data_IF_097327037659
#
_entry.id   IF_097327037659
#
_cell.length_a   1.000
_cell.length_b   1.000
_cell.length_c   1.000
_cell.angle_alpha   90.00
_cell.angle_beta   90.00
_cell.angle_gamma   90.00
#
_symmetry.space_group_name_H-M   'P 1'
#
loop_
_entity.id
_entity.type
_entity.pdbx_description
1 polymer ?
#
# COMPACT_ATOMS: atom_id res chain seq x y z
N UNK A 1 16.29 -17.59 -4.79
CA UNK A 1 17.16 -17.33 -3.50
C UNK A 1 18.64 -16.83 -3.27
N UNK A 2 18.96 -15.83 -2.75
CA UNK A 2 19.93 -14.84 -2.96
C UNK A 2 20.14 -13.88 -1.79
N UNK A 3 20.96 -14.38 -1.64
CA UNK A 3 20.86 -14.23 0.01
C UNK A 3 21.58 -12.63 0.22
N UNK A 4 21.52 -11.79 0.96
CA UNK A 4 21.97 -10.63 1.54
C UNK A 4 23.41 -10.84 2.17
N UNK A 5 24.43 -9.96 1.48
CA UNK A 5 25.82 -10.12 1.94
C UNK A 5 25.84 -10.21 3.79
N UNK A 6 25.68 -11.09 4.16
CA UNK A 6 26.24 -10.54 5.73
C UNK A 6 27.38 -10.72 5.48
N UNK A 7 28.24 -9.37 6.77
CA UNK A 7 29.43 -9.81 7.23
C UNK A 7 29.97 -11.18 8.01
N UNK A 8 28.45 -12.38 8.32
CA UNK A 8 28.80 -13.10 8.73
C UNK A 8 28.35 -14.55 7.72
N UNK A 9 28.28 -14.64 6.67
CA UNK A 9 27.63 -14.89 5.73
C UNK A 9 28.42 -16.78 5.76
N UNK A 10 29.85 -16.40 5.97
CA UNK A 10 30.75 -17.70 5.87
C UNK A 10 30.29 -18.22 7.25
N UNK A 11 29.45 -17.73 8.05
CA UNK A 11 29.17 -18.43 9.79
C UNK A 11 27.39 -18.69 9.52
N UNK A 12 26.67 -17.95 9.19
CA UNK A 12 25.55 -18.35 9.20
C UNK A 12 24.68 -19.29 8.05
N UNK A 13 25.71 -19.20 7.27
CA UNK A 13 24.79 -20.40 5.98
C UNK A 13 23.45 -19.53 5.48
N UNK A 14 22.84 -20.19 5.21
CA UNK A 14 21.48 -20.46 4.93
C UNK A 14 20.74 -20.78 6.08
N UNK A 15 20.86 -19.30 7.17
CA UNK A 15 19.98 -19.15 8.45
C UNK A 15 18.78 -19.04 8.36
N UNK A 16 17.39 -19.55 8.51
CA UNK A 16 16.12 -19.62 8.41
C UNK A 16 15.12 -18.70 9.01
N UNK A 17 14.90 -17.38 9.22
CA UNK A 17 14.35 -16.65 10.32
C UNK A 17 12.66 -17.20 10.39
N UNK A 18 12.53 -17.52 11.28
CA UNK A 18 11.20 -18.51 11.51
C UNK A 18 10.01 -17.43 11.94
N UNK A 19 8.99 -17.61 11.29
CA UNK A 19 7.69 -16.64 11.95
C UNK A 19 7.07 -16.66 13.24
N UNK A 20 6.88 -15.98 13.56
CA UNK A 20 5.80 -15.74 14.91
C UNK A 20 4.71 -17.19 14.74
N UNK A 21 4.65 -18.02 16.05
CA UNK A 21 3.64 -19.36 16.01
C UNK A 21 2.20 -18.40 15.66
N UNK A 22 1.49 -19.89 14.79
CA UNK A 22 0.60 -19.43 14.28
C UNK A 22 0.28 -18.57 12.58
N UNK A 23 0.96 -17.98 11.88
CA UNK A 23 1.58 -17.58 10.71
C UNK A 23 2.40 -17.88 9.78
N UNK A 24 2.25 -18.59 8.53
CA UNK A 24 2.60 -18.55 7.63
C UNK A 24 2.85 -17.87 6.68
N UNK A 25 3.64 -17.51 5.64
CA UNK A 25 3.44 -16.63 4.41
C UNK A 25 2.49 -17.06 3.38
N UNK A 26 1.59 -16.31 3.17
CA UNK A 26 1.27 -16.02 1.90
C UNK A 26 1.82 -16.07 0.73
N UNK A 27 1.40 -16.68 -0.49
CA UNK A 27 1.90 -16.63 -1.82
C UNK A 27 2.40 -15.18 -2.01
N UNK A 28 1.30 -14.47 -1.42
CA UNK A 28 1.63 -13.29 -1.71
C UNK A 28 2.74 -11.96 -0.91
N UNK A 29 2.54 -12.42 0.36
CA UNK A 29 3.88 -12.22 1.43
C UNK A 29 5.70 -12.70 0.80
N UNK A 30 4.73 -14.11 0.40
CA UNK A 30 6.06 -14.50 -0.32
C UNK A 30 7.29 -14.26 -1.51
N UNK A 31 6.02 -13.73 -2.47
CA UNK A 31 6.28 -12.58 -3.42
C UNK A 31 7.28 -11.23 -3.26
N UNK A 32 6.33 -10.63 -2.22
CA UNK A 32 6.92 -9.37 -2.00
C UNK A 32 8.54 -9.37 -0.99
N UNK A 33 8.37 -10.21 -0.20
CA UNK A 33 9.98 -10.62 0.04
C UNK A 33 10.98 -11.09 -0.19
N UNK A 34 10.53 -11.64 -1.38
CA UNK A 34 11.65 -12.27 -2.78
C UNK A 34 11.56 -11.05 -3.80
N UNK A 35 10.82 -9.78 -3.88
CA UNK A 35 10.80 -8.20 -4.05
C UNK A 35 12.17 -7.82 -3.43
N UNK A 36 11.58 -7.67 -2.15
CA UNK A 36 12.94 -7.46 -0.92
C UNK A 36 13.92 -7.51 -0.92
N UNK A 37 13.95 -8.48 -0.79
CA UNK A 37 15.74 -9.52 -0.75
C UNK A 37 16.69 -8.88 -2.74
N UNK A 38 15.51 -8.13 -3.66
CA UNK A 38 16.39 -7.91 -4.68
C UNK A 38 16.73 -6.96 -5.22
N UNK A 39 15.96 -6.10 -3.82
CA UNK A 39 16.25 -4.03 -4.16
C UNK A 39 17.07 -3.75 -3.02
N UNK A 40 17.55 -2.65 -3.49
CA UNK A 40 18.01 -1.93 -2.48
C UNK A 40 16.83 -0.89 -1.57
N UNK A 41 15.65 -0.60 -2.07
CA UNK A 41 14.71 -0.34 -1.47
C UNK A 41 14.28 -1.09 -0.07
N UNK A 42 12.99 -0.94 0.35
CA UNK A 42 12.19 -1.77 1.40
C UNK A 42 10.90 -1.93 0.94
N UNK A 43 10.37 -3.28 0.70
CA UNK A 43 8.71 -3.40 0.39
C UNK A 43 8.60 -4.44 1.43
N UNK A 44 7.89 -4.28 2.07
CA UNK A 44 7.20 -5.01 3.58
C UNK A 44 5.47 -5.10 3.14
N UNK A 45 5.05 -6.44 3.59
CA UNK A 45 3.71 -6.93 3.02
C UNK A 45 3.08 -7.70 3.81
N UNK A 46 2.39 -7.44 4.63
CA UNK A 46 2.27 -8.27 5.95
C UNK A 46 0.22 -8.35 5.79
N UNK A 47 -0.35 -9.17 5.42
CA UNK A 47 -1.94 -9.91 6.01
C UNK A 47 -2.36 -10.08 7.30
N UNK A 48 -3.20 -9.10 7.86
CA UNK A 48 -3.18 -9.02 9.09
C UNK A 48 -4.40 -9.60 9.86
N UNK A 49 -5.36 -9.14 9.09
CA UNK A 49 -7.19 -9.88 9.38
C UNK A 49 -8.12 -9.96 7.43
N UNK A 50 -8.44 -10.78 7.23
CA UNK A 50 -8.68 -11.33 5.91
C UNK A 50 -10.26 -11.06 6.03
N UNK A 51 -10.69 -10.06 7.22
CA UNK A 51 -12.00 -9.87 6.94
C UNK A 51 -12.30 -7.84 7.07
N UNK A 52 -11.36 -7.19 6.56
CA UNK A 52 -11.03 -6.17 6.89
C UNK A 52 -11.40 -5.11 5.71
N UNK A 53 -11.80 -4.26 6.05
CA UNK A 53 -11.93 -3.96 4.02
C UNK A 53 -11.17 -2.40 4.25
N UNK A 54 -10.35 -2.32 5.03
CA UNK A 54 -9.53 -1.05 5.26
C UNK A 54 -8.26 -1.61 4.44
N UNK A 55 -7.43 -1.42 3.44
CA UNK A 55 -6.52 -1.21 2.99
C UNK A 55 -5.41 -0.47 3.09
N UNK A 56 -4.12 -0.47 3.11
CA UNK A 56 -2.88 0.45 3.27
C UNK A 56 -1.55 -0.27 1.92
N UNK A 57 -1.35 1.12 1.19
CA UNK A 57 -0.28 0.94 0.46
C UNK A 57 0.60 2.27 1.04
N UNK A 58 1.60 2.55 2.05
CA UNK A 58 1.80 3.50 2.49
C UNK A 58 3.60 3.59 2.60
N UNK A 59 4.10 5.05 1.42
CA UNK A 59 5.24 4.51 1.26
C UNK A 59 5.65 5.69 3.08
N UNK A 60 7.10 4.52 3.36
CA UNK A 60 8.16 4.99 4.52
C UNK A 60 7.34 4.42 5.56
N UNK A 61 8.24 3.38 6.57
CA UNK A 61 8.30 2.71 7.69
C UNK A 61 7.67 3.51 8.72
N UNK A 62 7.98 4.71 8.93
CA UNK A 62 7.27 5.50 10.15
C UNK A 62 6.06 5.74 9.75
N UNK A 63 5.53 6.10 8.53
CA UNK A 63 4.36 6.68 7.83
C UNK A 63 3.42 5.35 7.82
N UNK A 64 3.64 4.47 7.69
CA UNK A 64 2.55 3.52 7.54
C UNK A 64 1.99 2.68 9.31
N UNK A 65 3.19 2.95 9.81
CA UNK A 65 2.98 2.44 10.97
C UNK A 65 1.99 3.67 12.21
N UNK A 66 2.27 4.76 11.88
CA UNK A 66 1.27 6.01 11.67
C UNK A 66 -0.05 6.17 11.46
N UNK A 67 -0.29 5.32 10.02
CA UNK A 67 -1.63 5.18 9.72
C UNK A 67 -2.51 3.91 10.07
N UNK A 68 -1.25 3.20 10.60
CA UNK A 68 -2.02 1.69 11.32
C UNK A 68 -2.45 2.41 12.60
N UNK A 69 -1.79 3.53 13.27
CA UNK A 69 -2.61 3.64 14.91
C UNK A 69 -3.49 4.27 14.55
N UNK A 70 -3.51 5.41 13.29
CA UNK A 70 -4.62 6.34 13.41
C UNK A 70 -5.65 5.65 12.82
N UNK A 71 -6.17 4.38 12.03
CA UNK A 71 -6.93 3.37 11.92
C UNK A 71 -6.98 2.91 13.33
N UNK A 72 -6.43 2.37 14.04
CA UNK A 72 -6.70 1.89 15.91
C UNK A 72 -7.58 2.73 16.35
N UNK A 73 -6.61 3.67 16.55
CA UNK A 73 -7.38 5.44 17.35
C UNK A 73 -8.78 5.47 16.79
N UNK A 74 -8.85 5.56 16.00
CA UNK A 74 -10.55 6.05 15.30
C UNK A 74 -11.55 4.51 15.75
N UNK A 75 -11.29 3.35 16.40
CA UNK A 75 -11.71 2.15 16.69
C UNK A 75 -11.89 1.09 15.72
N UNK A 76 -10.96 1.36 15.05
CA UNK A 76 -11.35 0.87 13.34
C UNK A 76 -10.37 -0.62 13.19
N UNK A 77 -9.41 -0.63 14.23
CA UNK A 77 -8.37 -1.67 14.11
C UNK A 77 -8.61 -2.77 13.58
N UNK A 78 -9.93 -3.39 13.76
CA UNK A 78 -10.35 -4.96 12.95
C UNK A 78 -10.88 -4.79 11.76
N UNK A 79 -10.67 -3.44 10.85
CA UNK A 79 -11.02 -3.28 9.59
C UNK A 79 -9.71 -2.85 8.54
N UNK A 80 -8.56 -2.94 9.62
CA UNK A 80 -7.22 -3.02 8.69
C UNK A 80 -7.08 -4.18 8.50
N UNK A 81 -6.81 -4.24 7.15
CA UNK A 81 -6.72 -6.11 6.34
C UNK A 81 -5.18 -6.12 5.98
N UNK A 82 -3.92 -5.50 6.25
CA UNK A 82 -2.80 -5.37 6.24
C UNK A 82 -1.85 -4.13 6.74
N UNK A 83 -0.73 -4.67 7.01
CA UNK A 83 0.53 -3.32 7.09
C UNK A 83 1.03 -3.70 5.92
N UNK A 84 1.38 -2.97 5.65
CA UNK A 84 2.23 -2.38 4.26
C UNK A 84 2.78 -0.86 4.07
N UNK A 85 4.55 -1.69 3.46
CA UNK A 85 5.18 -0.22 3.12
C UNK A 85 6.18 -0.41 1.96
N UNK A 86 6.45 0.46 1.44
CA UNK A 86 7.10 0.83 0.39
C UNK A 86 8.21 1.76 0.82
N UNK A 87 9.57 1.85 0.37
CA UNK A 87 10.68 3.29 1.38
C UNK A 87 12.24 3.07 0.70
N UNK A 88 12.78 3.67 0.60
CA UNK A 88 14.04 3.61 -0.02
C UNK A 88 14.35 3.90 -1.13
N UNK A 89 13.34 4.92 -2.02
CA UNK A 89 12.79 5.17 -2.94
C UNK A 89 13.46 3.85 -4.41
N UNK A 90 12.18 3.47 -4.22
CA UNK A 90 12.32 2.27 -5.19
C UNK A 90 11.78 2.73 -6.33
N UNK A 91 12.26 2.33 -7.23
CA UNK A 91 11.80 2.21 -9.00
C UNK A 91 10.39 1.43 -9.52
N UNK A 92 10.23 2.43 -10.39
CA UNK A 92 8.63 2.51 -11.37
C UNK A 92 8.36 0.86 -11.31
N UNK A 93 9.07 0.25 -11.77
CA UNK A 93 8.63 -0.96 -11.99
C UNK A 93 8.37 -2.02 -10.60
N UNK A 94 9.76 -1.96 -9.14
CA UNK A 94 8.95 -2.37 -8.51
C UNK A 94 7.75 -2.10 -7.81
N UNK A 95 7.71 -0.69 -7.56
CA UNK A 95 6.23 -0.49 -6.82
C UNK A 95 5.36 -0.57 -7.68
N UNK A 96 5.55 -0.89 -9.29
CA UNK A 96 4.17 -1.70 -9.60
C UNK A 96 4.07 -2.93 -9.57
N UNK A 97 4.90 -3.90 -9.35
CA UNK A 97 4.82 -5.33 -8.86
C UNK A 97 4.21 -4.95 -7.53
N UNK A 98 4.61 -4.33 -6.59
CA UNK A 98 4.19 -4.13 -5.22
C UNK A 98 2.55 -4.23 -5.30
N UNK A 99 2.55 -2.47 -6.03
CA UNK A 99 1.06 -2.52 -6.10
C UNK A 99 -0.01 -3.43 -6.67
N UNK A 100 0.10 -3.90 -8.01
CA UNK A 100 0.13 -5.46 -8.28
C UNK A 100 -0.94 -6.30 -7.29
N UNK A 101 -0.01 -6.85 -6.17
CA UNK A 101 -0.02 -7.72 -4.94
C UNK A 101 -1.23 -6.89 -4.28
N UNK A 102 -0.80 -5.79 -3.89
CA UNK A 102 -1.91 -4.52 -2.76
C UNK A 102 -3.25 -5.03 -3.38
N UNK A 103 -3.47 -4.38 -5.00
CA UNK A 103 -4.69 -4.73 -5.28
C UNK A 103 -5.48 -5.86 -5.73
N UNK A 104 -4.33 -6.60 -5.78
CA UNK A 104 -5.14 -8.08 -6.36
C UNK A 104 -5.67 -8.69 -4.81
N UNK A 105 -5.04 -8.12 -3.46
CA UNK A 105 -5.26 -8.54 -2.38
C UNK A 105 -6.43 -7.63 -2.07
N UNK A 106 -6.61 -6.51 -1.87
CA UNK A 106 -7.66 -6.09 -1.90
C UNK A 106 -8.61 -5.69 -2.93
N UNK A 107 -8.90 -6.40 -3.81
CA UNK A 107 -10.27 -6.71 -4.61
C UNK A 107 -10.64 -8.22 -4.68
N UNK A 108 -9.45 -9.14 -4.10
CA UNK A 108 -10.06 -10.36 -3.72
C UNK A 108 -11.56 -10.54 -2.86
N UNK A 109 -12.24 -11.42 -4.10
CA UNK A 109 -13.25 -11.85 -3.28
C UNK A 109 -14.47 -11.02 -2.94
N UNK A 110 -14.77 -10.19 -3.76
CA UNK A 110 -15.80 -9.09 -3.82
C UNK A 110 -17.36 -9.62 -2.85
N UNK A 111 -17.76 -8.54 -1.95
CA UNK A 111 -19.03 -9.14 -1.08
C UNK A 111 -19.93 -7.96 -0.84
N UNK A 112 -19.83 -7.34 -2.10
CA UNK A 112 -20.61 -5.99 -2.25
C UNK A 112 -20.87 -4.96 -1.63
N UNK A 113 -19.77 -5.23 -0.18
CA UNK A 113 -19.77 -3.94 0.35
C UNK A 113 -18.45 -2.81 -0.03
N UNK A 114 -18.80 -1.70 0.54
CA UNK A 114 -17.53 -0.79 -0.09
C UNK A 114 -15.87 -1.03 0.95
N UNK A 115 -15.39 -1.04 0.15
CA UNK A 115 -13.80 -0.97 0.96
C UNK A 115 -12.51 0.32 -0.04
N UNK A 116 -11.88 0.33 1.15
CA UNK A 116 -11.33 1.54 1.27
C UNK A 116 -9.50 1.28 1.02
N UNK A 117 -8.71 2.07 0.11
CA UNK A 117 -7.43 1.60 -0.58
C UNK A 117 -6.73 2.76 -0.11
N UNK A 118 -5.97 3.14 0.69
CA UNK A 118 -4.98 3.97 1.42
C UNK A 118 -4.14 4.56 0.80
N UNK A 119 -3.33 5.45 -0.42
CA UNK A 119 -2.35 5.24 -1.07
C UNK A 119 -1.48 6.26 0.10
N UNK A 120 -0.88 6.15 0.81
CA UNK A 120 -0.79 7.09 1.99
C UNK A 120 1.14 7.35 1.97
N UNK A 121 1.72 8.72 2.54
CA UNK A 121 2.45 8.75 3.47
C UNK A 121 3.37 10.36 3.94
N UNK A 122 4.49 10.18 4.44
CA UNK A 122 5.41 11.68 4.53
C UNK A 122 5.39 11.94 3.81
N UNK A 123 6.15 13.18 4.03
CA UNK A 123 6.96 14.29 2.41
C UNK A 123 8.10 13.02 2.44
N UNK A 124 8.26 12.97 1.27
CA UNK A 124 9.77 11.98 0.93
C UNK A 124 10.50 13.20 0.98
N UNK A 125 11.98 13.02 1.19
CA UNK A 125 13.66 13.15 1.27
C UNK A 125 13.53 13.36 -0.09
N UNK A 126 13.72 12.33 -0.79
CA UNK A 126 14.09 11.74 -1.99
C UNK A 126 13.69 10.33 -3.02
N UNK A 127 12.51 10.52 -2.78
CA UNK A 127 11.83 9.03 -3.63
C UNK A 127 10.67 10.22 -3.88
N UNK A 128 11.54 9.81 -5.49
CA UNK A 128 10.62 10.68 -6.52
C UNK A 128 9.24 9.78 -6.81
N UNK A 129 8.14 11.17 -6.47
CA UNK A 129 6.76 10.65 -5.88
C UNK A 129 5.97 10.74 -7.41
N UNK A 130 6.90 11.15 -8.37
CA UNK A 130 6.06 10.38 -9.58
C UNK A 130 6.40 9.34 -10.59
N UNK A 131 7.21 8.87 -10.39
CA UNK A 131 8.14 7.92 -10.74
C UNK A 131 7.26 6.69 -9.86
N UNK A 132 7.03 6.74 -9.11
CA UNK A 132 6.46 5.69 -7.48
C UNK A 132 5.02 5.70 -8.07
N UNK A 133 4.18 6.85 -8.53
CA UNK A 133 2.81 7.16 -8.46
C UNK A 133 2.74 6.54 -9.98
N UNK A 134 3.74 6.38 -10.87
CA UNK A 134 3.13 5.86 -12.26
C UNK A 134 3.13 4.52 -11.97
N UNK A 135 4.07 3.73 -11.10
CA UNK A 135 3.98 2.23 -10.96
C UNK A 135 2.50 2.00 -10.39
N UNK A 136 1.99 2.71 -9.64
CA UNK A 136 0.73 2.39 -9.01
C UNK A 136 -0.67 2.93 -9.81
N UNK A 137 -0.21 3.58 -10.65
CA UNK A 137 -1.13 4.17 -11.75
C UNK A 137 -1.42 3.26 -12.85
N UNK A 138 -0.10 2.18 -13.19
CA UNK A 138 -0.37 1.17 -14.05
C UNK A 138 -0.85 0.26 -13.33
N UNK A 139 -0.54 0.14 -12.30
CA UNK A 139 -1.25 -1.30 -11.39
C UNK A 139 -2.88 -1.22 -11.33
N UNK A 140 -3.00 0.20 -11.23
CA UNK A 140 -4.28 0.73 -10.99
C UNK A 140 -5.24 0.60 -12.27
N UNK A 141 -5.04 0.90 -13.76
CA UNK A 141 -5.27 0.93 -14.79
C UNK A 141 -5.59 -0.81 -15.18
N UNK A 142 -4.69 -1.46 -14.82
CA UNK A 142 -4.38 -2.99 -14.97
C UNK A 142 -5.47 -3.49 -14.37
N UNK A 143 -6.03 -3.03 -12.93
CA UNK A 143 -6.81 -4.02 -12.22
C UNK A 143 -8.62 -3.01 -11.99
N UNK A 144 -8.80 -2.01 -13.04
CA UNK A 144 -9.95 -1.01 -13.33
C UNK A 144 -11.02 -2.01 -13.11
N UNK A 145 -11.64 -2.97 -13.68
CA UNK A 145 -12.27 -4.41 -13.26
C UNK A 145 -13.08 -4.76 -12.03
N UNK A 146 -11.84 -5.21 -11.47
CA UNK A 146 -11.52 -5.43 -10.36
C UNK A 146 -11.77 -4.74 -8.95
N UNK A 147 -11.42 -3.48 -9.44
CA UNK A 147 -11.82 -2.38 -8.44
C UNK A 147 -13.36 -2.01 -8.55
N UNK A 148 -13.67 -1.88 -9.42
CA UNK A 148 -15.00 -1.23 -9.87
C UNK A 148 -15.65 -2.26 -8.90
N UNK A 149 -15.83 -4.15 -9.73
CA UNK A 149 -15.93 -5.21 -8.56
C UNK A 149 -16.26 -5.00 -7.23
N UNK A 150 -14.82 -4.76 -6.56
CA UNK A 150 -14.55 -4.68 -5.21
C UNK A 150 -15.27 -3.18 -4.37
N UNK A 151 -15.81 -2.62 -5.23
CA UNK A 151 -16.47 -0.94 -5.22
C UNK A 151 -15.53 -0.46 -3.99
N UNK A 152 -14.21 -0.40 -4.87
CA UNK A 152 -12.80 0.42 -3.84
C UNK A 152 -13.61 2.08 -4.31
N UNK A 153 -12.82 2.41 -2.84
CA UNK A 153 -12.49 3.83 -2.68
C UNK A 153 -10.94 3.81 -2.71
N UNK A 154 -10.25 5.33 -3.03
CA UNK A 154 -9.25 5.23 -2.86
C UNK A 154 -8.85 6.33 -2.51
N UNK A 155 -7.76 7.07 -1.44
CA UNK A 155 -7.56 7.73 -0.86
C UNK A 155 -5.78 7.90 -0.76
N UNK A 156 -5.76 8.93 -1.22
CA UNK A 156 -4.47 9.65 -1.89
C UNK A 156 -3.67 10.56 -1.06
N UNK A 157 -2.42 10.46 -0.29
CA UNK A 157 -2.13 11.77 0.64
C UNK A 157 -0.39 11.58 -0.22
N UNK A 158 0.27 12.64 -0.53
CA UNK A 158 1.67 12.55 -0.48
C UNK A 158 2.32 13.79 -0.70
N UNK A 159 3.71 13.92 -0.42
CA UNK A 159 4.63 14.62 -0.51
C UNK A 159 6.11 13.99 -0.65
N UNK A 160 6.79 15.46 -1.55
CA UNK A 160 8.14 15.27 -1.62
C UNK A 160 8.99 15.38 -3.72
N UNK A 161 9.87 15.32 -3.55
CA UNK A 161 9.87 15.15 -5.05
C UNK A 161 8.98 14.86 -6.58
N UNK A 162 8.68 15.89 -7.08
CA UNK A 162 8.09 15.93 -8.31
C UNK A 162 6.17 15.45 -7.51
N UNK A 163 6.06 15.15 -6.58
CA UNK A 163 5.05 15.07 -6.11
C UNK A 163 4.10 15.96 -6.75
N UNK A 164 3.65 16.97 -7.05
CA UNK A 164 2.25 17.52 -7.85
C UNK A 164 2.18 17.02 -9.23
N UNK A 165 3.32 16.64 -9.80
CA UNK A 165 2.86 15.66 -11.21
C UNK A 165 2.61 14.08 -10.96
N UNK A 166 2.51 13.71 -9.86
CA UNK A 166 2.49 12.12 -9.54
C UNK A 166 0.92 12.50 -9.16
N UNK A 167 0.72 13.61 -8.14
CA UNK A 167 -0.72 13.78 -7.98
C UNK A 167 -1.84 14.50 -8.99
N UNK A 168 -1.51 15.16 -9.93
CA UNK A 168 -2.31 15.31 -10.98
C UNK A 168 -2.10 14.44 -11.77
N UNK A 169 -1.31 13.31 -12.11
CA UNK A 169 -1.75 12.15 -12.85
C UNK A 169 -2.67 10.90 -11.99
N UNK A 170 -2.53 11.10 -10.67
CA UNK A 170 -3.55 10.34 -10.11
C UNK A 170 -4.87 10.85 -10.14
N UNK A 171 -4.81 11.83 -10.27
CA UNK A 171 -5.79 12.95 -10.19
C UNK A 171 -7.17 12.56 -11.63
N UNK A 172 -6.26 12.52 -12.50
CA UNK A 172 -7.01 12.27 -13.56
C UNK A 172 -7.40 10.62 -14.16
N UNK A 173 -6.38 9.94 -13.26
CA UNK A 173 -7.08 8.29 -13.36
C UNK A 173 -8.30 8.01 -12.65
N UNK A 174 -8.47 8.97 -12.02
CA UNK A 174 -9.95 8.85 -11.16
C UNK A 174 -11.09 9.23 -11.92
N UNK A 175 -10.96 10.01 -12.57
CA UNK A 175 -11.94 10.38 -13.71
C UNK A 175 -11.70 9.34 -14.87
N UNK A 176 -10.34 8.78 -15.43
CA UNK A 176 -10.53 8.18 -16.64
C UNK A 176 -10.80 6.45 -15.86
N UNK A 177 -10.54 6.22 -14.97
CA UNK A 177 -11.25 4.80 -14.35
C UNK A 177 -12.53 4.60 -13.61
N UNK A 178 -13.47 5.93 -13.49
CA UNK A 178 -14.59 5.94 -13.16
C UNK A 178 -14.77 5.25 -11.19
N UNK A 179 -13.61 5.30 -10.50
CA UNK A 179 -13.74 4.81 -9.79
C UNK A 179 -13.71 5.91 -8.52
N UNK A 180 -13.80 6.37 -7.05
CA UNK A 180 -13.82 6.85 -6.39
C UNK A 180 -12.77 7.55 -6.16
N UNK A 181 -11.88 8.43 -6.45
CA UNK A 181 -10.55 8.13 -5.80
C UNK A 181 -10.06 10.11 -5.33
N UNK A 182 -9.89 10.14 -4.44
CA UNK A 182 -9.57 11.44 -3.73
C UNK A 182 -8.17 11.73 -3.30
N UNK A 183 -7.92 12.98 -4.10
CA UNK A 183 -6.00 13.48 -3.93
C UNK A 183 -5.87 14.30 -2.95
N UNK A 184 -5.11 14.54 -2.15
CA UNK A 184 -4.31 14.82 -1.51
C UNK A 184 -2.97 15.35 -1.18
N UNK A 185 -2.17 16.69 -1.29
CA UNK A 185 -0.94 16.88 -1.24
C UNK A 185 -0.68 17.59 0.34
N UNK A 186 0.68 18.02 0.69
CA UNK A 186 1.32 18.28 1.90
C UNK A 186 0.26 19.07 2.59
N UNK A 187 -0.47 20.08 1.89
CA UNK A 187 -1.77 21.13 2.65
C UNK A 187 -2.41 20.12 3.96
N UNK A 188 -2.87 18.81 3.25
CA UNK A 188 -3.72 18.14 4.38
C UNK A 188 -2.36 17.02 5.18
N UNK A 189 -3.14 17.25 6.47
CA UNK A 189 -2.44 16.04 7.23
C UNK A 189 -2.75 15.20 7.03
N UNK A 190 -1.21 13.81 7.25
CA UNK A 190 -0.97 13.10 6.66
C UNK A 190 -1.96 11.85 7.05
N UNK A 191 -2.46 11.94 8.24
CA UNK A 191 -3.60 10.74 8.42
C UNK A 191 -4.75 11.26 8.07
N UNK A 192 -5.08 12.19 7.97
CA UNK A 192 -6.53 12.75 6.95
C UNK A 192 -7.17 11.77 6.02
N UNK A 193 -6.55 11.40 5.51
CA UNK A 193 -7.27 10.33 4.53
C UNK A 193 -7.89 8.99 5.55
N UNK A 194 -7.04 8.99 6.64
CA UNK A 194 -7.66 7.35 7.11
C UNK A 194 -8.88 7.62 7.70
N UNK A 195 -9.44 8.91 8.25
CA UNK A 195 -10.80 9.32 8.88
C UNK A 195 -11.72 9.26 7.44
N UNK A 196 -11.40 9.59 6.33
CA UNK A 196 -12.21 9.31 4.62
C UNK A 196 -12.48 8.16 4.61
N UNK A 197 -11.31 7.00 4.54
CA UNK A 197 -11.35 5.68 4.41
C UNK A 197 -12.40 5.30 5.40
N UNK A 198 -12.15 5.39 6.79
CA UNK A 198 -13.37 4.76 7.82
C UNK A 198 -14.63 5.14 7.38
N UNK A 199 -14.88 6.74 7.05
CA UNK A 199 -16.13 7.13 7.30
C UNK A 199 -16.91 6.28 5.88
N UNK A 200 -15.97 6.17 4.82
CA UNK A 200 -16.81 5.59 3.93
C UNK A 200 -17.03 4.33 3.88
N UNK A 201 -16.30 3.05 4.64
CA UNK A 201 -16.97 2.02 4.69
C UNK A 201 -18.00 1.51 5.99
N UNK A 202 -18.20 2.70 6.73
CA UNK A 202 -19.01 2.91 7.55
C UNK A 202 -20.47 3.23 7.60
N UNK A 203 -20.52 4.34 6.80
CA UNK A 203 -21.66 4.81 6.12
C UNK A 203 -22.58 3.90 5.08
N UNK A 204 -23.85 3.76 5.24
CA UNK A 204 -24.69 3.29 4.46
C UNK A 204 -24.37 3.61 2.82
N UNK A 205 -24.59 2.62 2.10
CA UNK A 205 -24.94 3.15 0.62
C UNK A 205 -26.18 4.16 0.58
N UNK A 206 -26.39 5.15 0.24
CA UNK A 206 -27.59 6.27 0.12
C UNK A 206 -28.45 5.60 -1.01
#
# INVERSE_FOLDING_TARGET
>A
MTQLPSKNFNKWGDIKFHLPFGRVLSPTESFIHGLDEKTSASLKFTVLNPKGRTWTMVAGGGASVINADTVGDLGYASELRNYAEYSGAPNEEEVLQYARVVIDCATADPDGRKRALLIGGGIANFTDVAATFNGIIRALREKETRLKAARMHIYVRRGGPNYQTGLARMRALGEELGVPLEVYGPEATMTGICKRAIDCIMLPDA
#
